data_IF_501419234596
#
_entry.id   IF_501419234596
#
_cell.length_a   1.000
_cell.length_b   1.000
_cell.length_c   1.000
_cell.angle_alpha   90.00
_cell.angle_beta   90.00
_cell.angle_gamma   90.00
#
_symmetry.space_group_name_H-M   'P 1'
#
loop_
_entity.id
_entity.type
_entity.pdbx_description
1 polymer ?
#
# COMPACT_ATOMS: atom_id res chain seq x y z
N UNK A 1 -35.92 14.27 16.25
CA UNK A 1 -35.38 12.49 16.30
C UNK A 1 -34.41 13.17 15.46
N UNK A 2 -33.26 13.41 16.41
CA UNK A 2 -31.72 14.16 15.87
C UNK A 2 -31.20 13.22 15.23
N UNK A 3 -30.78 12.75 13.78
CA UNK A 3 -29.46 12.14 13.18
C UNK A 3 -28.43 12.79 13.43
N UNK A 4 -27.26 11.67 14.88
CA UNK A 4 -26.23 12.40 15.21
C UNK A 4 -25.16 12.13 13.25
N UNK A 5 -24.79 13.41 13.19
CA UNK A 5 -23.69 13.62 11.92
C UNK A 5 -22.63 12.61 12.61
N UNK A 6 -21.89 11.65 11.54
CA UNK A 6 -20.69 11.33 11.68
C UNK A 6 -19.65 10.81 10.67
N UNK A 7 -19.81 12.10 9.58
CA UNK A 7 -18.60 11.77 8.73
C UNK A 7 -18.55 13.25 9.11
N UNK A 8 -17.29 13.12 9.43
CA UNK A 8 -15.86 14.36 10.08
C UNK A 8 -14.87 13.65 10.71
N UNK A 9 -13.80 13.37 10.43
CA UNK A 9 -12.63 13.58 11.06
C UNK A 9 -12.00 12.62 12.31
N UNK A 10 -11.73 11.42 11.87
CA UNK A 10 -11.21 9.78 12.93
C UNK A 10 -9.86 10.34 12.72
N UNK A 11 -9.15 11.37 13.11
CA UNK A 11 -7.94 12.08 12.93
C UNK A 11 -7.33 11.05 13.85
N UNK A 12 -6.18 10.63 13.96
CA UNK A 12 -5.27 9.99 14.89
C UNK A 12 -4.24 10.33 14.87
N UNK A 13 -3.74 10.66 16.15
CA UNK A 13 -2.26 11.19 16.70
C UNK A 13 -1.46 10.17 16.22
N UNK A 14 -0.19 9.97 15.88
CA UNK A 14 0.67 8.60 15.46
C UNK A 14 0.76 7.66 16.92
N UNK A 15 0.92 8.38 17.69
CA UNK A 15 0.68 6.96 18.86
C UNK A 15 -0.57 6.29 18.46
N UNK A 16 -2.05 7.14 18.60
CA UNK A 16 -2.88 6.27 18.58
C UNK A 16 -3.10 4.98 17.40
N UNK A 17 -2.56 5.38 16.28
CA UNK A 17 -2.88 4.86 14.69
C UNK A 17 -1.59 3.76 15.24
N UNK A 18 -0.31 3.88 15.76
CA UNK A 18 0.55 3.02 16.45
C UNK A 18 -0.27 2.01 17.40
N UNK A 19 -1.07 2.13 18.07
CA UNK A 19 -1.67 1.27 19.37
C UNK A 19 -2.62 -0.17 18.51
N UNK A 20 -3.12 0.76 17.26
CA UNK A 20 -4.12 0.01 16.22
C UNK A 20 -3.36 -1.28 16.21
N UNK A 21 -4.73 -2.69 16.41
CA UNK A 21 -4.03 -3.92 16.54
C UNK A 21 -5.27 -4.72 15.31
N UNK A 22 -4.78 -5.39 14.29
CA UNK A 22 -5.66 -6.25 13.51
C UNK A 22 -6.03 -7.27 14.53
N UNK A 23 -7.24 -8.13 13.52
CA UNK A 23 -7.38 -9.15 14.63
C UNK A 23 -6.62 -10.58 15.04
N UNK A 24 -5.55 -10.61 14.47
CA UNK A 24 -4.22 -11.11 15.20
C UNK A 24 -3.29 -10.79 15.74
N UNK A 25 -3.98 -9.96 16.44
CA UNK A 25 -2.95 -8.76 17.52
C UNK A 25 -2.20 -8.20 17.28
N UNK A 26 -1.91 -8.01 16.02
CA UNK A 26 -0.36 -7.52 15.36
C UNK A 26 -0.83 -5.78 15.57
N UNK A 27 0.56 -5.13 15.12
CA UNK A 27 0.01 -3.48 14.66
C UNK A 27 -0.25 -3.17 13.29
N UNK A 28 -1.36 -3.09 13.55
CA UNK A 28 -1.95 -2.66 11.99
C UNK A 28 -1.39 -1.97 10.92
N UNK A 29 -0.79 -0.72 11.45
CA UNK A 29 -0.39 0.52 10.67
C UNK A 29 1.30 0.56 11.02
N UNK A 30 1.84 -0.28 11.61
CA UNK A 30 3.32 -0.24 12.36
C UNK A 30 3.53 0.29 14.06
N UNK A 31 4.83 1.46 13.74
CA UNK A 31 5.10 1.28 14.59
C UNK A 31 4.99 2.75 14.74
N UNK A 32 4.76 3.75 15.96
CA UNK A 32 5.55 5.47 15.88
C UNK A 32 5.97 5.82 14.78
N UNK A 33 7.56 5.65 14.75
CA UNK A 33 8.74 5.52 14.01
C UNK A 33 8.53 5.62 12.81
N UNK A 34 7.70 4.26 12.22
CA UNK A 34 7.26 4.02 10.93
C UNK A 34 6.55 5.24 10.52
N UNK A 35 5.30 5.41 11.31
CA UNK A 35 4.49 6.53 10.95
C UNK A 35 4.91 7.64 10.80
N UNK A 36 5.90 8.31 11.73
CA UNK A 36 6.69 9.33 11.32
C UNK A 36 8.02 9.81 10.55
N UNK A 37 8.09 8.61 9.93
CA UNK A 37 9.24 8.33 8.85
C UNK A 37 8.56 8.57 7.51
N UNK A 38 6.77 8.55 7.90
CA UNK A 38 5.91 8.11 6.36
C UNK A 38 5.62 9.59 6.27
N UNK A 39 5.37 10.09 7.21
CA UNK A 39 4.65 11.59 7.26
C UNK A 39 5.92 12.47 6.50
N UNK A 40 7.03 12.27 7.33
CA UNK A 40 8.16 12.97 7.00
C UNK A 40 8.59 13.00 5.67
N UNK A 41 8.38 11.72 5.25
CA UNK A 41 8.87 11.33 3.42
C UNK A 41 7.68 12.00 2.45
N UNK A 42 6.19 12.49 3.15
CA UNK A 42 5.44 13.13 1.97
C UNK A 42 4.57 11.65 2.03
N UNK A 43 5.03 10.36 2.41
CA UNK A 43 3.91 9.24 2.04
C UNK A 43 3.03 8.95 2.48
N UNK A 44 2.35 9.90 3.50
CA UNK A 44 1.26 9.57 4.75
C UNK A 44 0.75 11.43 4.34
N UNK A 45 -0.41 11.33 4.26
CA UNK A 45 -1.19 12.80 4.34
C UNK A 45 -1.21 13.00 5.90
N UNK A 46 -0.63 14.24 6.20
CA UNK A 46 -1.06 14.79 7.69
C UNK A 46 -1.78 15.89 8.04
N UNK A 47 -1.82 16.37 9.54
CA UNK A 47 -2.40 17.70 9.61
C UNK A 47 -1.42 17.97 10.85
N UNK A 48 -1.10 19.29 11.06
CA UNK A 48 -0.05 19.33 12.53
C UNK A 48 -1.25 20.30 12.98
N UNK A 49 -1.80 19.62 14.38
CA UNK A 49 -2.67 20.31 14.80
C UNK A 49 -1.93 20.31 16.63
N UNK A 50 -1.93 21.37 17.43
CA UNK A 50 -0.99 21.48 18.59
C UNK A 50 0.59 20.64 18.84
N UNK A 51 1.01 20.91 17.86
CA UNK A 51 2.63 20.42 17.69
C UNK A 51 2.63 18.90 17.42
N UNK A 52 1.33 18.31 17.06
CA UNK A 52 1.08 16.88 17.00
C UNK A 52 0.56 16.00 15.85
N UNK A 53 1.59 15.32 14.74
CA UNK A 53 1.04 14.78 13.95
C UNK A 53 -0.10 14.18 13.84
N UNK A 54 -1.36 14.79 13.16
CA UNK A 54 -2.53 14.19 13.14
C UNK A 54 -2.86 13.31 11.56
N UNK A 55 -2.72 12.41 11.11
CA UNK A 55 -3.56 11.45 10.18
C UNK A 55 -4.74 10.60 10.55
N UNK A 56 -5.31 10.74 9.15
CA UNK A 56 -6.85 9.79 8.85
C UNK A 56 -7.05 8.65 8.86
N UNK A 57 -7.65 8.40 9.50
CA UNK A 57 -7.87 6.73 9.54
C UNK A 57 -8.25 6.18 8.20
N UNK A 58 -8.87 6.46 7.28
CA UNK A 58 -8.83 6.29 5.86
C UNK A 58 -7.25 6.32 5.26
N UNK A 59 -6.54 7.30 5.12
CA UNK A 59 -5.26 7.51 4.94
C UNK A 59 -4.44 6.30 5.36
N UNK A 60 -4.51 6.05 6.80
CA UNK A 60 -3.67 4.74 6.96
C UNK A 60 -4.74 3.47 6.19
N UNK A 61 -5.64 3.39 6.11
CA UNK A 61 -5.93 2.35 5.68
C UNK A 61 -5.52 2.36 3.89
N UNK A 62 -5.93 3.03 3.25
CA UNK A 62 -5.07 3.33 1.92
C UNK A 62 -3.71 3.28 1.64
N UNK A 63 -3.15 3.80 2.40
CA UNK A 63 -1.14 3.70 2.67
C UNK A 63 -0.94 2.04 3.00
N UNK A 64 -1.88 1.05 4.00
CA UNK A 64 -1.79 -0.17 4.01
C UNK A 64 -1.79 -1.01 2.54
N UNK A 65 -3.06 -0.46 2.34
CA UNK A 65 -3.34 -1.27 1.27
C UNK A 65 -2.62 -1.36 -0.20
N UNK A 66 -2.23 0.12 -0.15
CA UNK A 66 -1.27 0.39 -1.54
C UNK A 66 0.31 -0.37 -1.18
N UNK A 67 0.55 -0.72 0.23
CA UNK A 67 1.94 -1.39 0.29
C UNK A 67 1.58 -2.84 0.15
N UNK A 68 0.52 -3.62 0.37
CA UNK A 68 -0.06 -4.78 0.04
C UNK A 68 0.10 -5.35 -1.54
N UNK A 69 -0.60 -4.12 -2.11
CA UNK A 69 -0.33 -4.11 -3.54
C UNK A 69 0.41 -4.16 -4.35
N UNK A 70 1.69 -3.29 -4.05
CA UNK A 70 3.08 -3.25 -4.38
C UNK A 70 3.95 -4.51 -3.72
N UNK A 71 3.52 -5.27 -2.78
CA UNK A 71 4.15 -6.39 -2.34
C UNK A 71 3.39 -8.11 -3.42
N UNK A 72 2.39 -7.89 -3.83
CA UNK A 72 1.98 -8.55 -4.56
C UNK A 72 2.72 -8.43 -5.62
N UNK A 73 2.17 -7.27 -6.77
CA UNK A 73 3.07 -6.71 -7.41
C UNK A 73 4.69 -7.75 -7.75
N UNK A 74 5.26 -6.53 -6.68
CA UNK A 74 6.79 -7.37 -6.50
C UNK A 74 6.80 -9.08 -6.83
N UNK A 75 5.94 -9.82 -6.08
CA UNK A 75 6.01 -11.47 -5.64
C UNK A 75 5.37 -11.91 -7.37
N UNK A 76 4.64 -11.62 -7.87
CA UNK A 76 4.12 -11.89 -9.06
C UNK A 76 5.12 -11.68 -10.14
N UNK A 77 6.13 -10.26 -10.07
CA UNK A 77 6.95 -10.26 -11.18
C UNK A 77 8.36 -11.18 -10.99
N UNK A 78 8.60 -11.37 -9.41
CA UNK A 78 9.37 -12.46 -9.26
C UNK A 78 8.81 -13.97 -9.79
N UNK A 79 7.92 -14.32 -9.54
CA UNK A 79 7.17 -15.35 -10.12
C UNK A 79 7.54 -15.59 -11.04
N UNK A 80 6.98 -14.81 -12.06
CA UNK A 80 7.29 -14.85 -13.75
C UNK A 80 8.53 -14.12 -13.98
N UNK A 81 9.42 -13.75 -13.33
CA UNK A 81 10.73 -13.93 -14.01
C UNK A 81 11.66 -15.47 -13.61
N UNK A 82 11.20 -16.12 -12.63
CA UNK A 82 11.33 -17.83 -12.80
C UNK A 82 10.91 -18.39 -13.52
N UNK A 83 9.42 -18.15 -13.84
CA UNK A 83 8.87 -19.27 -14.74
C UNK A 83 9.83 -18.96 -16.31
N UNK A 84 10.03 -17.72 -16.36
CA UNK A 84 10.31 -17.26 -17.72
C UNK A 84 12.42 -17.65 -17.84
N UNK A 85 12.91 -18.24 -16.49
CA UNK A 85 14.13 -18.35 -16.80
C UNK A 85 14.68 -20.04 -16.83
N UNK A 86 13.02 -20.76 -16.09
CA UNK A 86 12.71 -22.50 -16.23
C UNK A 86 11.99 -23.15 -17.82
N UNK A 87 11.33 -22.03 -18.44
CA UNK A 87 10.96 -21.88 -20.51
C UNK A 87 11.80 -22.48 -20.97
N UNK A 88 11.64 -23.19 -21.89
CA UNK A 88 12.80 -23.60 -23.26
C UNK A 88 12.75 -22.21 -23.49
N UNK A 89 13.77 -22.28 -24.35
CA UNK A 89 13.98 -20.84 -25.36
C UNK A 89 12.72 -20.56 -26.49
N UNK A 90 12.05 -19.64 -26.43
CA UNK A 90 10.89 -19.55 -27.19
C UNK A 90 11.53 -19.31 -28.73
N UNK A 91 10.83 -20.19 -30.07
CA UNK A 91 11.58 -19.97 -31.07
C UNK A 91 11.08 -18.60 -32.01
N UNK A 92 12.14 -18.18 -32.84
CA UNK A 92 11.80 -16.79 -33.54
C UNK A 92 10.68 -16.29 -34.01
N UNK A 93 10.02 -17.52 -34.72
CA UNK A 93 8.35 -17.27 -34.69
C UNK A 93 7.73 -17.08 -33.58
N UNK A 94 7.64 -18.22 -32.67
CA UNK A 94 7.11 -17.14 -31.68
C UNK A 94 6.81 -15.97 -30.98
N UNK A 95 8.19 -15.66 -30.90
CA UNK A 95 8.55 -14.14 -30.25
C UNK A 95 8.20 -13.28 -31.04
N UNK A 96 8.64 -13.06 -32.62
CA UNK A 96 7.11 -12.23 -33.15
C UNK A 96 6.48 -12.04 -33.47
N UNK A 97 5.90 -13.27 -33.41
CA UNK A 97 3.76 -13.28 -33.04
C UNK A 97 3.31 -12.53 -31.59
N UNK A 98 4.79 -12.77 -30.62
CA UNK A 98 4.38 -12.21 -29.26
C UNK A 98 4.60 -10.87 -29.29
N UNK A 99 5.27 -10.49 -29.92
CA UNK A 99 6.18 -9.30 -30.35
C UNK A 99 4.48 -8.09 -31.40
N UNK A 100 3.91 -9.13 -32.14
CA UNK A 100 3.29 -8.29 -32.69
C UNK A 100 1.71 -8.28 -32.21
N UNK A 101 1.53 -8.93 -30.67
CA UNK A 101 0.61 -8.98 -30.00
C UNK A 101 0.41 -7.98 -29.15
N UNK A 102 1.77 -7.82 -28.74
CA UNK A 102 2.02 -6.32 -27.77
C UNK A 102 2.26 -5.08 -28.82
N UNK A 103 2.59 -5.11 -29.38
CA UNK A 103 2.42 -3.78 -30.29
C UNK A 103 1.21 -3.13 -30.30
N UNK A 104 0.32 -3.90 -30.70
CA UNK A 104 -0.95 -3.67 -31.11
C UNK A 104 -2.28 -3.40 -30.37
N UNK A 105 -1.87 -3.97 -29.17
CA UNK A 105 -2.98 -3.61 -28.10
C UNK A 105 -2.70 -2.59 -27.02
#
# INVERSE_FOLDING_TARGET
>A
MSILSTTGTDLLSLAEASEIRDAEGRRRYGSIDTLRRKVKSGELPHRMIDGKYLVGRSDLDAWRKSKADERAYAELKAAAKRAAKLAPPISRERRELIAAILRGA
#
